data_IF_742933580365
#
_entry.id   IF_742933580365
#
_cell.length_a   1.000
_cell.length_b   1.000
_cell.length_c   1.000
_cell.angle_alpha   90.00
_cell.angle_beta   90.00
_cell.angle_gamma   90.00
#
_symmetry.space_group_name_H-M   'P 1'
#
loop_
_entity.id
_entity.type
_entity.pdbx_description
1 polymer ?
#
# COMPACT_ATOMS: atom_id res chain seq x y z
N UNK A 1 -1.48 39.58 25.23
CA UNK A 1 0.14 38.28 24.87
C UNK A 1 -0.80 37.90 23.27
N UNK A 2 0.33 37.80 22.55
CA UNK A 2 -0.61 37.18 21.40
C UNK A 2 0.22 35.87 21.03
N UNK A 3 -0.87 34.58 20.89
CA UNK A 3 -0.76 33.42 20.85
C UNK A 3 0.10 33.22 19.52
N UNK A 4 1.25 32.83 18.85
CA UNK A 4 1.62 32.49 18.06
C UNK A 4 1.55 31.07 17.88
N UNK A 5 0.43 30.70 16.95
CA UNK A 5 0.51 29.13 16.95
C UNK A 5 1.47 28.75 15.89
N UNK A 6 2.56 27.91 15.99
CA UNK A 6 3.77 27.08 15.50
C UNK A 6 2.97 25.84 14.29
N UNK A 7 2.74 26.77 13.45
CA UNK A 7 2.40 25.46 12.49
C UNK A 7 3.65 24.76 12.20
N UNK A 8 3.71 23.27 12.88
CA UNK A 8 4.51 21.92 12.73
C UNK A 8 4.11 21.62 10.86
N UNK A 9 5.52 22.04 9.99
CA UNK A 9 4.79 21.52 8.78
C UNK A 9 5.71 19.87 8.63
N UNK A 10 4.67 19.02 9.20
CA UNK A 10 5.40 17.12 8.89
C UNK A 10 5.65 17.13 7.47
N UNK A 11 7.08 17.05 7.15
CA UNK A 11 7.29 16.89 6.35
C UNK A 11 7.35 15.08 5.92
N UNK A 12 6.31 14.74 5.85
CA UNK A 12 6.44 12.97 5.39
C UNK A 12 6.74 13.36 4.19
N UNK A 13 8.59 12.26 4.07
CA UNK A 13 8.99 11.95 2.74
C UNK A 13 8.02 11.66 1.68
N UNK A 14 8.71 11.96 0.57
CA UNK A 14 7.44 11.47 -0.79
C UNK A 14 7.32 9.89 -0.39
N UNK A 15 6.23 9.58 -0.15
CA UNK A 15 5.94 7.91 0.00
C UNK A 15 6.68 7.10 -1.23
N UNK A 16 7.90 6.22 -1.14
CA UNK A 16 8.85 5.60 -1.47
C UNK A 16 7.61 4.83 -2.26
N UNK A 17 7.70 4.72 -3.72
CA UNK A 17 7.12 3.72 -4.65
C UNK A 17 7.08 2.12 -4.07
N UNK A 18 6.22 1.48 -3.46
CA UNK A 18 6.40 0.26 -2.77
C UNK A 18 7.20 -0.69 -3.89
N UNK A 19 7.81 -1.75 -3.32
CA UNK A 19 8.52 -2.78 -3.99
C UNK A 19 7.39 -4.07 -3.88
N UNK A 20 7.28 -4.51 -5.50
CA UNK A 20 6.17 -5.44 -5.39
C UNK A 20 7.03 -7.19 -4.66
N UNK A 21 7.79 -6.85 -4.01
CA UNK A 21 7.92 -8.09 -3.58
C UNK A 21 7.61 -8.56 -1.58
N UNK A 22 7.12 -6.88 -1.39
CA UNK A 22 6.65 -6.71 0.12
C UNK A 22 5.45 -7.15 -0.01
N UNK A 23 4.83 -7.09 -0.84
CA UNK A 23 3.56 -7.70 -0.48
C UNK A 23 3.10 -9.64 -0.91
N UNK A 24 2.10 -9.81 0.36
CA UNK A 24 2.25 -11.09 0.41
C UNK A 24 1.21 -11.71 -0.56
N UNK A 25 0.22 -11.29 -1.08
CA UNK A 25 -0.69 -11.80 -2.08
C UNK A 25 -0.45 -10.78 -2.92
N UNK A 26 -1.47 -11.22 -4.29
CA UNK A 26 -2.36 -10.40 -5.79
C UNK A 26 -3.21 -9.56 -4.83
N UNK A 27 -3.74 -9.95 -3.80
CA UNK A 27 -5.33 -9.38 -3.45
C UNK A 27 -4.52 -7.92 -2.87
N UNK A 28 -3.36 -8.77 -1.59
CA UNK A 28 -2.78 -7.40 -0.83
C UNK A 28 -2.17 -6.55 -1.85
N UNK A 29 -1.67 -6.47 -2.97
CA UNK A 29 -1.23 -5.67 -4.08
C UNK A 29 -2.84 -4.80 -4.24
N UNK A 30 -3.12 -5.32 -5.08
CA UNK A 30 -4.72 -4.74 -5.50
C UNK A 30 -5.40 -3.76 -4.85
N UNK A 31 -5.47 -3.91 -3.05
CA UNK A 31 -6.01 -3.35 -2.19
C UNK A 31 -5.66 -2.17 -2.09
N UNK A 32 -4.10 -2.23 -1.92
CA UNK A 32 -3.11 -1.21 -1.66
C UNK A 32 -3.00 -0.11 -2.79
N UNK A 33 -3.20 -0.80 -4.63
CA UNK A 33 -3.41 0.32 -5.22
C UNK A 33 -4.64 0.65 -5.06
N UNK A 34 -5.61 0.40 -4.52
CA UNK A 34 -7.18 0.63 -4.96
C UNK A 34 -6.96 2.19 -3.98
N UNK A 35 -6.83 1.55 -2.43
CA UNK A 35 -6.58 2.83 -1.60
C UNK A 35 -5.79 4.11 -2.09
N UNK A 36 -4.35 3.80 -2.89
CA UNK A 36 -3.52 4.77 -3.01
C UNK A 36 -4.15 5.46 -4.30
N UNK A 37 -5.20 5.09 -5.11
CA UNK A 37 -5.05 5.54 -6.29
C UNK A 37 -6.14 6.75 -6.40
N UNK A 38 -6.86 7.38 -5.30
CA UNK A 38 -7.52 8.30 -5.04
C UNK A 38 -8.94 8.28 -5.78
N UNK A 39 -9.33 7.43 -6.35
CA UNK A 39 -10.78 6.74 -7.12
C UNK A 39 -11.33 6.36 -6.03
N UNK A 40 -12.90 6.88 -6.38
CA UNK A 40 -14.14 6.06 -5.52
C UNK A 40 -14.14 4.75 -5.39
N UNK A 41 -14.01 4.22 -4.72
CA UNK A 41 -14.48 2.53 -4.69
C UNK A 41 -15.92 2.05 -6.03
N UNK A 42 -16.93 2.74 -5.68
CA UNK A 42 -17.54 2.80 -6.57
C UNK A 42 -17.33 2.68 -7.55
N UNK A 43 -16.64 3.77 -8.35
CA UNK A 43 -16.57 3.76 -9.30
C UNK A 43 -15.44 3.00 -10.03
N UNK A 44 -14.57 2.56 -8.99
CA UNK A 44 -13.69 1.56 -9.84
C UNK A 44 -14.64 0.21 -10.10
N UNK A 45 -15.67 0.20 -9.03
CA UNK A 45 -17.24 -1.25 -9.13
C UNK A 45 -17.69 -1.37 -10.34
N UNK A 46 -18.30 0.16 -10.34
CA UNK A 46 -18.99 0.67 -11.73
C UNK A 46 -17.92 0.15 -12.58
N UNK A 47 -16.76 0.45 -13.18
CA UNK A 47 -16.14 0.34 -14.54
C UNK A 47 -15.32 -1.10 -14.43
N UNK A 48 -15.27 -1.80 -13.19
CA UNK A 48 -15.19 -3.49 -13.01
C UNK A 48 -16.20 -3.88 -13.60
N UNK A 49 -17.81 -3.63 -13.31
CA UNK A 49 -18.68 -4.26 -13.68
C UNK A 49 -19.16 -4.99 -12.42
N UNK A 50 -18.83 -4.10 -11.53
CA UNK A 50 -19.11 -5.50 -10.21
C UNK A 50 -20.21 -4.50 -9.41
N UNK A 51 -20.81 -4.90 -8.02
CA UNK A 51 -21.03 -4.51 -7.18
C UNK A 51 -19.87 -3.99 -6.52
N UNK A 52 -19.82 -3.13 -5.41
CA UNK A 52 -19.25 -2.16 -4.91
C UNK A 52 -18.59 -2.73 -3.76
N UNK A 53 -20.06 -3.57 -2.89
CA UNK A 53 -19.70 -4.56 -2.23
C UNK A 53 -19.03 -5.68 -2.59
N UNK A 54 -19.08 -6.35 -3.43
CA UNK A 54 -18.07 -7.61 -4.16
C UNK A 54 -17.09 -6.78 -4.41
N UNK A 55 -16.87 -5.36 -4.80
CA UNK A 55 -15.40 -5.38 -4.92
C UNK A 55 -14.79 -5.18 -3.54
N UNK A 56 -15.37 -4.56 -2.88
CA UNK A 56 -14.89 -4.89 -1.58
C UNK A 56 -14.31 -6.03 -0.58
N UNK A 57 -15.55 -7.25 -1.12
CA UNK A 57 -15.26 -8.57 -0.64
C UNK A 57 -13.46 -9.07 -1.40
N UNK A 58 -14.09 -9.08 -2.78
CA UNK A 58 -12.82 -9.34 -3.34
C UNK A 58 -11.57 -8.74 -3.10
N UNK A 59 -11.32 -7.34 -2.74
CA UNK A 59 -9.99 -6.76 -2.36
C UNK A 59 -9.86 -7.51 -0.81
N UNK A 60 -10.62 -7.73 0.25
CA UNK A 60 -10.15 -8.35 1.81
C UNK A 60 -9.97 -9.12 1.70
N UNK A 61 -10.04 -10.10 0.64
CA UNK A 61 -9.54 -11.75 0.44
C UNK A 61 -10.45 -12.64 1.47
N UNK A 62 -11.73 -12.30 1.73
CA UNK A 62 -12.58 -12.88 3.06
C UNK A 62 -12.76 -14.00 2.19
N UNK A 63 -13.90 -14.16 1.18
CA UNK A 63 -14.76 -14.60 0.34
C UNK A 63 -14.97 -15.06 -0.64
N UNK A 64 -14.37 -14.49 -1.65
CA UNK A 64 -14.05 -14.37 -2.82
C UNK A 64 -12.71 -13.59 -3.15
N UNK A 65 -11.71 -14.08 -4.22
CA UNK A 65 -10.94 -13.43 -4.69
C UNK A 65 -11.03 -13.15 -6.39
N UNK A 66 -9.74 -12.17 -6.46
CA UNK A 66 -9.99 -11.36 -7.90
C UNK A 66 -9.85 -12.60 -8.92
N UNK A 67 -10.66 -13.07 -9.99
CA UNK A 67 -10.22 -13.98 -11.25
C UNK A 67 -8.99 -13.15 -11.62
N UNK A 68 -7.95 -13.73 -12.39
CA UNK A 68 -6.95 -13.47 -13.55
C UNK A 68 -7.28 -12.08 -13.99
N UNK A 69 -8.63 -11.94 -15.43
CA UNK A 69 -8.67 -11.18 -15.83
C UNK A 69 -10.03 -10.17 -14.63
N UNK A 70 -10.26 -10.55 -14.11
CA UNK A 70 -10.60 -8.83 -12.87
C UNK A 70 -9.45 -8.27 -12.27
N UNK A 71 -8.05 -9.03 -12.23
CA UNK A 71 -7.11 -8.47 -11.77
C UNK A 71 -6.39 -7.60 -12.88
N UNK A 72 -6.20 -8.15 -13.73
CA UNK A 72 -5.64 -7.16 -14.90
C UNK A 72 -6.80 -6.42 -15.68
N UNK A 73 -8.13 -6.29 -15.25
CA UNK A 73 -9.05 -4.90 -15.50
C UNK A 73 -8.86 -4.22 -14.62
N UNK A 74 -8.59 -4.67 -13.15
CA UNK A 74 -8.53 -3.73 -12.15
C UNK A 74 -7.69 -2.92 -11.99
N UNK A 75 -5.91 -3.37 -12.66
CA UNK A 75 -5.21 -3.12 -12.86
C UNK A 75 -5.06 -2.08 -14.10
N UNK A 76 -5.87 -2.21 -15.25
CA UNK A 76 -6.35 -0.99 -16.53
C UNK A 76 -7.18 0.15 -16.33
N UNK A 77 -7.81 -0.08 -14.85
CA UNK A 77 -9.12 0.90 -14.76
C UNK A 77 -8.67 1.59 -13.70
N UNK A 78 -6.89 1.33 -13.13
CA UNK A 78 -6.35 2.09 -12.10
C UNK A 78 -5.01 2.62 -12.87
N UNK A 79 -4.78 2.18 -14.29
CA UNK A 79 -3.73 2.96 -14.78
C UNK A 79 -2.49 3.13 -14.39
N UNK A 80 -2.05 3.97 -14.30
CA UNK A 80 -0.42 4.58 -13.30
C UNK A 80 -0.44 3.83 -12.03
N UNK A 81 -1.58 3.83 -11.51
CA UNK A 81 -1.41 2.95 -10.30
C UNK A 81 -1.79 1.81 -10.18
N UNK A 82 -1.90 0.86 -11.27
CA UNK A 82 -2.02 -0.60 -11.47
C UNK A 82 -0.98 -0.85 -11.59
N UNK A 83 0.37 -0.09 -12.17
CA UNK A 83 1.79 -0.57 -13.08
C UNK A 83 2.52 -1.57 -11.76
N UNK A 84 2.24 -0.90 -10.47
CA UNK A 84 2.39 -1.91 -9.00
C UNK A 84 2.24 -3.20 -9.02
N UNK A 85 0.85 -3.58 -9.61
CA UNK A 85 0.14 -4.92 -9.75
C UNK A 85 0.74 -5.83 -11.05
N UNK A 86 1.26 -4.95 -12.24
CA UNK A 86 1.71 -5.88 -13.42
C UNK A 86 3.05 -6.00 -13.03
N UNK A 87 4.01 -5.22 -12.14
CA UNK A 87 5.27 -5.46 -11.58
C UNK A 87 4.87 -6.60 -10.44
N UNK A 88 4.38 -6.81 -9.80
CA UNK A 88 4.03 -7.60 -8.75
C UNK A 88 4.30 -9.20 -9.62
N UNK A 89 3.29 -9.18 -10.26
CA UNK A 89 2.92 -10.78 -11.41
C UNK A 89 4.69 -10.88 -11.96
N UNK A 90 5.48 -9.80 -12.52
CA UNK A 90 6.99 -9.98 -12.85
C UNK A 90 7.30 -10.86 -11.92
N UNK A 91 7.40 -9.70 -10.94
CA UNK A 91 8.35 -10.51 -9.88
C UNK A 91 7.93 -11.35 -8.84
N UNK A 92 6.65 -12.25 -8.99
CA UNK A 92 6.53 -13.42 -8.82
C UNK A 92 7.03 -14.50 -10.10
N UNK A 93 7.40 -14.18 -11.06
CA UNK A 93 8.33 -14.97 -11.55
C UNK A 93 9.39 -15.44 -11.53
N UNK A 94 9.99 -14.48 -10.32
CA UNK A 94 11.77 -14.01 -9.78
C UNK A 94 11.46 -15.51 -8.53
N UNK A 95 12.59 -16.21 -8.10
CA UNK A 95 12.68 -16.76 -7.10
C UNK A 95 12.19 -16.27 -5.66
N UNK A 96 11.60 -16.78 -5.11
CA UNK A 96 10.86 -16.31 -3.55
C UNK A 96 12.38 -16.34 -2.21
N UNK A 97 13.01 -16.47 -2.74
CA UNK A 97 14.67 -16.91 -1.89
C UNK A 97 14.84 -15.88 -1.23
N UNK A 98 14.57 -14.70 -1.58
CA UNK A 98 14.91 -13.19 -1.12
C UNK A 98 13.60 -12.60 -0.18
N UNK A 99 12.69 -12.96 -0.04
CA UNK A 99 11.21 -12.46 0.65
C UNK A 99 11.76 -12.42 1.97
N UNK A 100 12.21 -12.90 2.85
CA UNK A 100 11.89 -12.87 4.40
C UNK A 100 13.42 -12.32 4.67
N UNK A 101 14.17 -12.00 3.77
CA UNK A 101 15.49 -11.08 4.10
C UNK A 101 15.17 -9.51 4.13
N UNK A 102 13.86 -9.29 2.87
CA UNK A 102 13.46 -8.05 2.48
C UNK A 102 12.84 -7.58 3.63
N UNK A 103 12.11 -8.19 4.17
CA UNK A 103 10.93 -8.25 5.38
C UNK A 103 11.57 -7.77 6.53
N UNK A 104 12.62 -8.51 6.69
CA UNK A 104 13.37 -8.41 8.17
C UNK A 104 14.02 -7.08 8.10
N UNK A 105 14.94 -6.95 7.06
CA UNK A 105 15.56 -5.39 6.70
C UNK A 105 14.45 -4.32 6.84
N UNK A 106 13.25 -4.55 6.28
CA UNK A 106 12.59 -3.61 6.67
C UNK A 106 12.23 -3.22 7.82
N UNK A 107 11.43 -4.49 8.63
CA UNK A 107 11.62 -4.51 10.28
C UNK A 107 12.29 -3.56 10.77
N UNK A 108 13.37 -4.00 11.06
CA UNK A 108 14.75 -3.41 11.36
C UNK A 108 14.58 -1.88 10.92
N UNK A 109 14.95 -1.41 10.17
CA UNK A 109 14.37 0.06 9.33
C UNK A 109 13.47 0.74 10.46
N UNK A 110 12.08 0.17 10.49
CA UNK A 110 10.94 0.55 11.12
C UNK A 110 11.23 0.36 12.48
N UNK A 111 12.29 -0.42 13.48
CA UNK A 111 12.27 -0.44 14.61
C UNK A 111 13.29 0.93 15.22
N UNK A 112 14.19 1.02 13.87
CA UNK A 112 15.11 2.14 13.94
C UNK A 112 14.50 3.10 14.06
N UNK A 113 13.57 3.81 13.40
CA UNK A 113 12.80 5.01 13.39
C UNK A 113 12.07 5.10 14.41
N UNK A 114 11.10 4.33 15.10
CA UNK A 114 10.37 3.95 15.83
C UNK A 114 11.08 4.33 17.08
N UNK A 115 12.24 4.42 17.17
CA UNK A 115 13.12 4.17 18.37
C UNK A 115 13.58 5.84 18.41
N UNK A 116 13.88 6.15 17.36
CA UNK A 116 14.57 7.42 16.80
C UNK A 116 13.49 8.66 17.19
N UNK A 117 12.18 8.53 16.82
CA UNK A 117 11.18 9.08 17.63
C UNK A 117 10.71 9.37 19.28
N UNK A 118 10.79 7.87 19.53
CA UNK A 118 10.91 7.63 21.10
C UNK A 118 11.60 8.62 22.13
N UNK A 119 13.11 8.93 21.29
CA UNK A 119 13.95 9.25 21.92
C UNK A 119 13.88 10.70 21.85
N UNK A 120 13.35 11.35 20.66
CA UNK A 120 12.84 12.59 20.31
C UNK A 120 12.14 12.73 21.49
N UNK A 121 10.47 12.36 21.72
CA UNK A 121 9.78 12.76 22.30
C UNK A 121 10.29 12.78 23.88
N UNK A 122 11.14 11.68 24.45
CA UNK A 122 11.75 11.95 25.62
C UNK A 122 12.60 12.79 26.00
N UNK A 123 13.50 13.16 25.34
CA UNK A 123 13.79 14.72 24.94
C UNK A 123 13.60 15.64 25.55
N UNK A 124 12.13 16.00 24.94
CA UNK A 124 11.60 16.88 24.66
C UNK A 124 10.63 16.94 26.55
N UNK A 125 10.52 15.99 27.32
CA UNK A 125 10.33 15.91 28.89
C UNK A 125 11.25 16.55 29.65
N UNK A 126 12.40 16.90 29.29
CA UNK A 126 13.22 17.29 30.56
C UNK A 126 13.15 19.06 30.20
#
# INVERSE_FOLDING_TARGET
MKREILQYTISFEPAREPDPREFSSATEVAHHCVENSGLQHKDIAFRMKLSTSLLTMKLHGNTANLTADEYDRLADVLGEKGILMRKYHAAKLLPQENREDILLTRLEEQQKETARLLAELRGRKR
#
